data_IF_420216044567
#
_entry.id   IF_420216044567
#
_cell.length_a   1.000
_cell.length_b   1.000
_cell.length_c   1.000
_cell.angle_alpha   90.00
_cell.angle_beta   90.00
_cell.angle_gamma   90.00
#
_symmetry.space_group_name_H-M   'P 1'
#
loop_
_entity.id
_entity.type
_entity.pdbx_description
1 polymer ?
#
# COMPACT_ATOMS: atom_id res chain seq x y z
N UNK A 1 2.26 0.75 -16.53
CA UNK A 1 3.16 0.42 -14.88
C UNK A 1 2.30 0.51 -13.92
N UNK A 2 1.64 -0.56 -13.42
CA UNK A 2 0.45 -0.09 -12.28
C UNK A 2 1.56 -0.14 -10.89
N UNK A 3 1.53 1.39 -10.39
CA UNK A 3 2.24 1.39 -9.53
C UNK A 3 1.83 1.07 -8.18
N UNK A 4 0.62 0.35 -8.07
CA UNK A 4 0.00 -0.45 -7.31
C UNK A 4 0.18 -1.91 -6.58
N UNK A 5 0.04 -2.68 -7.85
CA UNK A 5 0.33 -4.11 -8.10
C UNK A 5 1.75 -4.15 -7.25
N UNK A 6 2.85 -2.87 -7.83
CA UNK A 6 4.13 -2.96 -6.84
C UNK A 6 4.00 -3.02 -5.38
N UNK A 7 3.04 -1.96 -4.69
CA UNK A 7 2.52 -1.77 -3.64
C UNK A 7 2.26 -3.34 -2.95
N UNK A 8 1.37 -4.30 -3.70
CA UNK A 8 0.72 -5.51 -3.09
C UNK A 8 1.24 -6.15 -2.54
N UNK A 9 2.64 -6.97 -2.85
CA UNK A 9 3.52 -7.69 -2.26
C UNK A 9 3.85 -7.15 -0.25
N UNK A 10 4.21 -5.79 -0.50
CA UNK A 10 4.59 -5.21 0.74
C UNK A 10 3.30 -5.35 1.57
N UNK A 11 1.94 -4.82 0.96
CA UNK A 11 0.82 -4.63 1.67
C UNK A 11 0.46 -5.85 2.42
N UNK A 12 0.47 -7.06 1.56
CA UNK A 12 0.56 -8.48 1.57
C UNK A 12 1.10 -9.56 3.01
N UNK A 13 2.56 -8.52 2.82
CA UNK A 13 3.19 -8.93 3.96
C UNK A 13 3.03 -8.19 5.44
N UNK A 14 2.55 -6.70 5.36
CA UNK A 14 2.32 -5.91 6.60
C UNK A 14 0.74 -6.44 7.14
N UNK A 15 -0.18 -6.86 6.64
CA UNK A 15 -1.07 -7.45 6.52
C UNK A 15 -0.93 -8.70 7.36
N UNK A 16 -0.34 -9.61 7.20
CA UNK A 16 -0.18 -11.08 7.50
C UNK A 16 0.67 -10.45 9.14
N UNK A 17 1.44 -9.29 8.90
CA UNK A 17 2.35 -9.05 10.38
C UNK A 17 1.25 -8.78 11.39
N UNK A 18 0.15 -8.07 10.66
CA UNK A 18 -0.83 -7.24 11.74
C UNK A 18 -1.55 -8.11 11.99
N UNK A 19 -2.02 -8.75 11.65
CA UNK A 19 -3.45 -9.88 12.02
C UNK A 19 -2.82 -11.36 12.55
N UNK A 20 -1.21 -11.26 12.10
CA UNK A 20 -1.00 -13.24 11.99
C UNK A 20 -1.82 -13.84 11.07
N UNK A 21 -2.67 -13.44 9.67
CA UNK A 21 -3.03 -14.39 9.19
C UNK A 21 -2.98 -13.55 7.44
N UNK A 22 -3.32 -14.63 6.50
CA UNK A 22 -3.76 -13.77 5.25
C UNK A 22 -4.87 -13.10 5.16
N UNK A 23 -4.99 -12.19 4.86
CA UNK A 23 -6.42 -11.28 4.35
C UNK A 23 -6.34 -10.63 3.20
N UNK A 24 -6.71 -11.62 2.03
CA UNK A 24 -6.85 -11.34 1.02
C UNK A 24 -7.76 -10.01 0.17
N UNK A 25 -8.92 -10.07 1.04
CA UNK A 25 -9.86 -9.34 0.55
C UNK A 25 -9.52 -7.63 1.46
N UNK A 26 -8.88 -7.97 2.92
CA UNK A 26 -8.22 -6.18 3.14
C UNK A 26 -6.66 -5.59 2.10
N UNK A 27 -6.17 -6.71 1.86
CA UNK A 27 -5.31 -6.61 0.58
C UNK A 27 -5.64 -6.04 -0.43
N UNK A 28 -6.63 -6.12 -1.11
CA UNK A 28 -7.54 -6.18 -2.49
C UNK A 28 -7.77 -4.70 -2.62
N UNK A 29 -8.94 -4.44 -1.21
CA UNK A 29 -9.36 -3.31 -0.65
C UNK A 29 -8.41 -2.33 -0.42
N UNK A 30 -7.26 -2.27 -0.17
CA UNK A 30 -5.88 -1.29 0.23
C UNK A 30 -5.63 -0.99 -1.54
N UNK A 31 -5.50 -2.45 -1.69
CA UNK A 31 -4.63 -1.62 -3.46
C UNK A 31 -5.45 -1.12 -4.24
N UNK A 32 -7.01 -1.26 -4.30
CA UNK A 32 -8.00 -1.15 -4.99
C UNK A 32 -7.83 1.08 -4.32
N UNK A 33 -8.08 0.82 -3.20
CA UNK A 33 -8.32 2.55 -2.84
C UNK A 33 -6.96 3.49 -3.21
N UNK A 34 -5.59 2.74 -3.19
CA UNK A 34 -4.15 3.27 -3.87
C UNK A 34 -4.52 3.73 -5.31
N UNK A 35 -5.64 2.42 -6.41
CA UNK A 35 -5.28 2.93 -7.40
C UNK A 35 -6.75 3.67 -8.27
N UNK A 36 -7.48 4.20 -6.59
CA UNK A 36 -8.74 5.11 -7.20
C UNK A 36 -7.91 6.28 -6.51
N UNK A 37 -6.85 6.62 -6.27
CA UNK A 37 -6.39 8.10 -5.67
C UNK A 37 -7.02 8.24 -4.56
N UNK A 38 -7.37 7.38 -3.45
CA UNK A 38 -8.30 7.85 -2.08
C UNK A 38 -7.16 8.32 -1.27
N UNK A 39 -7.62 9.82 -0.18
CA UNK A 39 -6.64 10.48 0.63
C UNK A 39 -6.01 9.85 1.14
N UNK A 40 -5.23 10.27 2.18
CA UNK A 40 -4.33 9.00 3.25
C UNK A 40 -5.21 9.18 4.53
N UNK A 41 -5.61 10.44 5.05
CA UNK A 41 -6.65 10.30 5.89
C UNK A 41 -8.03 9.65 5.70
N UNK A 42 -8.52 9.32 4.96
CA UNK A 42 -9.44 8.57 4.74
C UNK A 42 -8.79 6.64 4.44
N UNK A 43 -7.78 6.22 4.12
CA UNK A 43 -7.48 5.44 4.28
C UNK A 43 -6.74 5.36 5.85
N UNK A 44 -6.31 6.17 6.39
CA UNK A 44 -5.79 5.69 7.74
C UNK A 44 -7.59 5.47 9.13
N UNK A 45 -8.56 6.28 8.42
CA UNK A 45 -9.73 6.64 9.09
C UNK A 45 -9.93 4.81 9.26
N UNK A 46 -9.92 4.48 7.59
CA UNK A 46 -10.55 2.73 7.49
C UNK A 46 -9.60 2.04 8.30
N UNK A 47 -8.18 2.30 8.02
CA UNK A 47 -7.58 1.06 8.41
C UNK A 47 -7.46 1.44 10.33
N UNK A 48 -7.38 2.19 10.78
CA UNK A 48 -7.33 2.75 12.20
C UNK A 48 -8.60 1.73 12.98
N UNK A 49 -9.43 1.57 12.38
CA UNK A 49 -10.92 0.26 12.89
C UNK A 49 -10.58 -0.94 12.90
N UNK A 50 -9.42 -1.21 11.75
CA UNK A 50 -9.30 -2.85 11.99
C UNK A 50 -7.76 -3.10 12.39
N UNK A 51 -6.84 -2.08 12.24
CA UNK A 51 -5.06 -2.41 13.02
C UNK A 51 -4.88 -1.30 14.09
N UNK A 52 -5.92 -0.69 14.76
CA UNK A 52 -5.97 -0.15 15.65
C UNK A 52 -4.56 1.19 15.65
N UNK A 53 -3.69 1.51 16.85
CA UNK A 53 -2.98 1.92 16.95
C UNK A 53 -1.72 2.06 15.79
N UNK A 54 -1.61 0.60 15.02
CA UNK A 54 -0.40 -0.06 13.97
C UNK A 54 -0.95 0.39 12.48
N UNK A 55 -2.78 1.04 13.00
CA UNK A 55 -2.33 2.20 11.18
C UNK A 55 -1.83 3.27 10.91
N UNK A 56 -1.64 4.08 11.64
CA UNK A 56 -0.79 5.26 11.68
C UNK A 56 0.89 5.08 10.95
N UNK A 57 1.46 4.26 11.71
CA UNK A 57 2.54 4.09 11.29
C UNK A 57 2.68 3.36 9.92
N UNK A 58 1.41 2.45 9.20
CA UNK A 58 1.53 1.65 7.86
C UNK A 58 1.15 2.62 6.90
N UNK A 59 -0.09 2.58 7.45
CA UNK A 59 -0.41 4.54 6.32
C UNK A 59 1.09 5.47 6.38
N UNK A 60 1.46 6.05 6.92
CA UNK A 60 2.50 6.69 6.78
C UNK A 60 3.77 6.08 6.00
N UNK A 61 4.26 4.79 6.08
CA UNK A 61 5.22 4.11 5.16
C UNK A 61 4.78 3.81 3.96
N UNK A 62 3.13 3.23 4.06
CA UNK A 62 2.68 3.14 2.44
C UNK A 62 2.95 4.13 1.82
N UNK A 63 2.40 5.44 2.21
CA UNK A 63 2.53 6.88 1.38
C UNK A 63 3.65 7.34 0.94
N UNK A 64 4.95 6.61 1.94
CA UNK A 64 6.31 7.01 1.65
C UNK A 64 6.30 6.31 0.32
N UNK A 65 6.21 4.93 0.30
CA UNK A 65 6.59 4.18 -0.46
C UNK A 65 5.82 4.39 -1.86
N UNK A 66 4.44 5.29 -2.54
CA UNK A 66 3.59 5.35 -3.10
C UNK A 66 4.58 6.24 -3.95
N UNK A 67 5.27 7.58 -2.77
CA UNK A 67 6.02 8.52 -3.20
C UNK A 67 7.13 8.50 -4.34
N UNK A 68 7.61 7.11 -3.77
CA UNK A 68 9.11 7.16 -4.11
C UNK A 68 8.78 6.37 -5.36
N UNK A 69 7.96 5.61 -5.24
CA UNK A 69 7.73 4.51 -6.64
C UNK A 69 7.19 5.78 -8.16
N UNK A 70 6.31 6.55 -7.48
CA UNK A 70 5.64 7.90 -8.59
C UNK A 70 7.18 8.59 -8.95
N UNK A 71 7.99 8.91 -7.91
CA UNK A 71 9.35 9.67 -8.21
C UNK A 71 10.26 9.15 -9.35
N UNK A 72 10.74 8.12 -8.80
CA UNK A 72 11.32 6.55 -9.52
C UNK A 72 10.50 6.48 -10.87
N UNK A 73 9.70 6.64 -11.14
CA UNK A 73 8.74 6.00 -12.55
C UNK A 73 8.91 7.76 -13.21
N UNK A 74 8.94 8.87 -12.96
CA UNK A 74 9.59 10.03 -13.21
C UNK A 74 10.15 10.55 -13.59
N UNK A 75 11.28 9.90 -12.61
CA UNK A 75 12.83 9.92 -13.35
C UNK A 75 13.07 8.64 -14.17
N UNK A 76 12.22 7.77 -14.68
CA UNK A 76 12.65 6.96 -15.52
C UNK A 76 13.53 5.57 -15.30
N UNK A 77 13.33 5.50 -13.83
CA UNK A 77 13.98 4.73 -13.35
C UNK A 77 13.70 3.42 -12.68
N UNK A 78 11.99 3.03 -13.53
CA UNK A 78 11.34 1.73 -13.58
C UNK A 78 12.38 0.93 -14.09
N UNK A 79 12.81 0.19 -13.47
CA UNK A 79 13.39 -1.27 -13.99
C UNK A 79 12.14 -2.10 -14.19
N UNK A 80 12.43 -2.23 -15.65
CA UNK A 80 11.66 -3.22 -16.45
C UNK A 80 11.50 -4.77 -15.29
N UNK A 81 10.58 -5.12 -14.57
CA UNK A 81 10.52 -6.44 -14.57
C UNK A 81 11.00 -7.44 -15.92
N UNK A 82 11.81 -8.71 -15.75
CA UNK A 82 12.40 -9.57 -16.53
C UNK A 82 10.64 -9.87 -17.30
N UNK A 83 10.73 -10.27 -18.51
CA UNK A 83 9.86 -11.13 -19.25
C UNK A 83 9.18 -12.26 -18.82
#
# INVERSE_FOLDING_TARGET
HELHDRMRPWISKKIIEFLGEEESTLVEYIVSCTKDHVHAAKMLELLQSILDVEAEMFVLKMWRMLIFEIKKVEAGLSVRGKA
#
